data_IF_081855229563
#
_entry.id   IF_081855229563
#
_cell.length_a   1.000
_cell.length_b   1.000
_cell.length_c   1.000
_cell.angle_alpha   90.00
_cell.angle_beta   90.00
_cell.angle_gamma   90.00
#
_symmetry.space_group_name_H-M   'P 1'
#
loop_
_entity.id
_entity.type
_entity.pdbx_description
1 polymer ?
#
# COMPACT_ATOMS: atom_id res chain seq x y z
N UNK A 1 22.52 -2.20 -12.78
CA UNK A 1 21.61 -0.85 -12.56
C UNK A 1 20.42 -1.37 -11.60
N UNK A 2 20.70 -0.94 -10.81
CA UNK A 2 19.58 -0.96 -9.67
C UNK A 2 17.83 -0.18 -10.18
N UNK A 3 16.87 -1.33 -9.97
CA UNK A 3 15.56 -0.25 -9.86
C UNK A 3 15.40 0.00 -8.46
N UNK A 4 13.88 0.40 -8.51
CA UNK A 4 13.70 1.28 -7.28
C UNK A 4 13.90 0.28 -6.27
N UNK A 5 13.64 0.72 -5.25
CA UNK A 5 13.96 0.03 -3.82
C UNK A 5 12.89 -0.09 -2.74
N UNK A 6 12.14 -1.11 -2.35
CA UNK A 6 11.09 -0.41 -1.26
C UNK A 6 11.60 -1.66 -0.23
N UNK A 7 12.25 -1.32 0.90
CA UNK A 7 12.25 -1.90 2.09
C UNK A 7 11.01 -2.48 3.07
N UNK A 8 11.84 -3.58 3.03
CA UNK A 8 10.66 -3.84 3.94
C UNK A 8 10.19 -3.28 5.38
N UNK A 9 9.04 -2.98 6.00
CA UNK A 9 8.61 -2.21 7.15
C UNK A 9 8.53 -0.81 6.58
N UNK A 10 8.11 -0.39 5.66
CA UNK A 10 7.68 1.03 5.15
C UNK A 10 7.03 0.99 4.67
N UNK A 11 6.17 2.13 4.37
CA UNK A 11 4.99 2.92 3.55
C UNK A 11 5.38 2.94 2.30
N UNK A 12 4.56 2.82 1.26
CA UNK A 12 4.61 3.11 -0.05
C UNK A 12 3.21 3.20 -0.57
N UNK A 13 3.32 3.61 -1.42
CA UNK A 13 1.38 3.72 -2.48
C UNK A 13 1.38 2.39 -3.62
N UNK A 14 0.51 1.96 -3.48
CA UNK A 14 0.23 0.48 -3.77
C UNK A 14 -0.99 0.91 -4.59
N UNK A 15 -0.56 0.43 -6.19
CA UNK A 15 -2.07 0.10 -6.99
C UNK A 15 -3.23 -0.83 -6.50
N UNK A 16 -4.23 -0.53 -6.39
CA UNK A 16 -5.65 -1.60 -5.65
C UNK A 16 -6.56 -1.29 -5.99
N UNK A 17 -7.59 -2.21 -6.21
CA UNK A 17 -8.97 -1.83 -6.72
C UNK A 17 -9.71 -1.33 -5.15
N UNK A 18 -10.81 -0.60 -5.40
CA UNK A 18 -11.42 -0.27 -4.20
C UNK A 18 -12.84 -0.68 -4.19
N UNK A 19 -13.48 -1.00 -5.65
CA UNK A 19 -14.66 -1.41 -6.09
C UNK A 19 -14.72 -2.17 -7.35
N UNK A 20 -15.81 -2.94 -7.17
CA UNK A 20 -15.92 -4.02 -8.26
C UNK A 20 -15.38 -3.68 -9.70
N UNK A 21 -16.33 -2.27 -9.59
CA UNK A 21 -16.08 -1.61 -11.09
C UNK A 21 -14.42 -1.85 -11.60
N UNK A 22 -13.48 -1.23 -10.42
CA UNK A 22 -12.16 -1.07 -10.54
C UNK A 22 -11.53 -2.51 -10.75
N UNK A 23 -12.08 -3.35 -9.65
CA UNK A 23 -11.74 -4.97 -10.19
C UNK A 23 -11.94 -5.15 -11.74
N UNK A 24 -12.58 -4.54 -12.79
CA UNK A 24 -12.54 -5.10 -13.65
C UNK A 24 -12.06 -4.20 -14.67
N UNK A 25 -11.44 -3.01 -14.45
CA UNK A 25 -10.71 -2.38 -14.77
C UNK A 25 -9.50 -2.34 -15.21
N UNK A 26 -8.97 -1.90 -16.37
CA UNK A 26 -7.46 -1.98 -16.37
C UNK A 26 -6.43 -1.51 -14.80
N UNK A 27 -5.78 -2.26 -14.89
CA UNK A 27 -4.57 -1.96 -13.54
C UNK A 27 -4.22 -0.49 -13.49
N UNK A 28 -4.06 0.15 -14.33
CA UNK A 28 -3.74 1.22 -14.65
C UNK A 28 -4.52 1.98 -14.33
N UNK A 29 -5.67 2.53 -14.03
CA UNK A 29 -6.91 2.94 -13.93
C UNK A 29 -7.00 2.75 -12.01
N UNK A 30 -6.50 1.92 -11.25
CA UNK A 30 -6.68 1.76 -9.98
C UNK A 30 -5.90 2.67 -9.25
N UNK A 31 -6.69 3.52 -7.93
CA UNK A 31 -6.13 4.10 -7.73
C UNK A 31 -4.49 4.09 -6.38
N UNK A 32 -4.23 4.90 -6.15
CA UNK A 32 -3.19 4.56 -5.16
C UNK A 32 -3.25 4.74 -4.12
N UNK A 33 -3.10 3.84 -3.39
CA UNK A 33 -3.54 3.20 -1.90
C UNK A 33 -2.23 2.88 -1.18
N UNK A 34 -2.45 3.04 0.16
CA UNK A 34 -1.25 3.24 1.38
C UNK A 34 -0.73 1.87 1.41
N UNK A 35 0.24 1.29 1.12
CA UNK A 35 0.66 0.00 1.63
C UNK A 35 1.88 -0.16 2.29
N UNK A 36 1.83 -1.12 2.93
CA UNK A 36 3.29 -1.71 4.34
C UNK A 36 4.35 -2.40 3.45
N UNK A 37 4.96 -2.81 3.02
CA UNK A 37 5.55 -3.52 2.92
C UNK A 37 6.58 -4.55 3.67
N UNK A 38 5.37 -5.56 3.23
CA UNK A 38 6.18 -6.87 4.13
C UNK A 38 6.94 -7.47 4.20
N UNK A 39 7.12 -7.99 2.69
CA UNK A 39 8.52 -9.03 2.37
C UNK A 39 8.79 -7.87 1.35
N UNK A 40 9.85 -8.52 0.50
CA UNK A 40 10.34 -8.32 -0.59
C UNK A 40 10.63 -9.88 -1.35
N UNK A 41 9.88 -10.62 -2.08
CA UNK A 41 9.92 -11.23 -2.39
C UNK A 41 11.05 -11.85 -4.10
N UNK A 42 11.23 -11.23 -4.50
CA UNK A 42 12.24 -11.18 -5.46
C UNK A 42 12.85 -9.63 -6.33
N UNK A 43 13.28 -10.06 -7.32
CA UNK A 43 13.79 -8.70 -7.96
C UNK A 43 13.18 -7.47 -7.81
N UNK A 44 11.73 -8.39 -8.46
CA UNK A 44 10.55 -7.03 -9.10
C UNK A 44 9.39 -7.74 -8.71
N UNK A 45 9.14 -7.52 -7.21
CA UNK A 45 8.47 -8.57 -6.59
C UNK A 45 8.45 -8.37 -4.86
N UNK A 46 7.28 -7.54 -4.59
CA UNK A 46 6.60 -6.73 -2.95
C UNK A 46 5.88 -7.25 -2.40
N UNK A 47 5.58 -7.92 -1.66
CA UNK A 47 4.63 -8.54 -0.86
C UNK A 47 3.82 -7.47 0.25
N UNK A 48 2.73 -6.40 -0.12
CA UNK A 48 2.05 -5.32 0.72
C UNK A 48 0.94 -5.70 1.17
N UNK A 49 0.73 -5.02 2.34
CA UNK A 49 -0.44 -5.40 2.94
C UNK A 49 -1.16 -3.77 2.65
N UNK A 50 -2.36 -3.79 2.14
CA UNK A 50 -2.98 -2.61 1.64
C UNK A 50 -3.66 -2.22 2.91
N UNK A 51 -3.00 -0.78 3.18
CA UNK A 51 -3.80 -0.23 4.73
C UNK A 51 -4.78 0.70 4.34
N UNK A 52 -6.02 0.60 3.28
CA UNK A 52 -6.58 1.45 3.17
C UNK A 52 -7.68 1.47 4.40
N UNK A 53 -8.44 1.94 4.99
CA UNK A 53 -9.28 2.07 5.53
C UNK A 53 -10.49 0.69 4.84
N UNK A 54 -10.82 1.55 3.59
CA UNK A 54 -12.13 1.14 3.13
C UNK A 54 -11.80 -0.47 3.31
N UNK A 55 -10.89 -0.90 3.09
CA UNK A 55 -10.36 -2.70 2.61
C UNK A 55 -10.53 -3.32 3.81
N UNK A 56 -10.46 -2.56 5.60
CA UNK A 56 -10.23 -3.23 6.43
C UNK A 56 -11.43 -4.18 6.79
N UNK A 57 -11.32 -5.47 7.27
CA UNK A 57 -12.27 -6.14 7.25
C UNK A 57 -12.25 -6.89 8.94
N UNK A 58 -13.23 -6.46 9.93
CA UNK A 58 -13.07 -7.01 11.02
C UNK A 58 -12.89 -8.17 11.62
N UNK A 59 -12.44 -8.98 12.40
CA UNK A 59 -12.01 -10.01 12.35
C UNK A 59 -11.47 -10.80 13.64
N UNK A 60 -12.15 -11.25 14.81
CA UNK A 60 -11.99 -11.23 15.89
C UNK A 60 -11.29 -10.19 16.58
N UNK A 61 -11.41 -8.96 17.01
CA UNK A 61 -11.24 -7.89 17.51
C UNK A 61 -10.23 -7.18 17.04
N UNK A 62 -9.76 -7.31 15.61
CA UNK A 62 -9.21 -6.57 15.35
C UNK A 62 -9.26 -6.74 13.46
N UNK A 63 -8.93 -5.65 13.07
CA UNK A 63 -9.02 -5.24 11.63
C UNK A 63 -7.96 -5.90 10.70
N UNK A 64 -8.08 -6.84 9.68
CA UNK A 64 -7.33 -7.35 8.65
C UNK A 64 -7.37 -6.67 7.30
N UNK A 65 -6.07 -6.79 6.24
CA UNK A 65 -6.16 -5.78 5.41
C UNK A 65 -5.55 -7.15 4.46
N UNK A 66 -6.28 -6.74 3.03
CA UNK A 66 -5.41 -7.63 2.05
C UNK A 66 -4.28 -7.63 1.91
N UNK A 67 -3.73 -8.60 1.53
CA UNK A 67 -2.49 -8.50 0.85
C UNK A 67 -2.25 -9.19 -0.06
N UNK A 68 -1.05 -8.10 -1.46
CA UNK A 68 -0.84 -8.75 -2.63
C UNK A 68 0.09 -8.67 -2.53
N UNK A 69 0.42 -8.41 -4.04
CA UNK A 69 2.35 -8.85 -4.93
C UNK A 69 1.92 -8.15 -5.70
N UNK A 70 2.99 -7.02 -5.81
CA UNK A 70 2.80 -6.30 -7.02
C UNK A 70 4.74 -6.04 -7.26
N UNK A 71 4.71 -5.57 -9.12
CA UNK A 71 6.17 -5.10 -9.22
C UNK A 71 6.34 -3.61 -9.25
N UNK A 72 7.46 -3.38 -9.55
CA UNK A 72 7.98 -2.20 -9.23
C UNK A 72 6.82 -0.84 -10.13
N UNK A 73 6.09 -1.37 -11.15
CA UNK A 73 5.43 -0.18 -11.53
C UNK A 73 4.35 -0.08 -11.19
N UNK A 74 3.58 -0.75 -9.99
CA UNK A 74 2.69 -0.93 -9.27
C UNK A 74 2.88 -0.23 -7.64
N UNK A 75 4.01 0.20 -7.43
CA UNK A 75 4.34 0.60 -6.21
C UNK A 75 5.34 2.14 -6.55
N UNK A 76 4.76 2.98 -5.73
CA UNK A 76 5.55 3.70 -5.87
C UNK A 76 6.21 4.54 -4.38
N UNK A 77 6.81 5.43 -4.21
CA UNK A 77 7.39 6.18 -2.63
C UNK A 77 5.56 6.90 -2.25
N UNK A 78 5.77 7.27 -0.97
CA UNK A 78 4.78 8.19 -1.00
C UNK A 78 5.04 9.50 -0.81
N UNK A 79 4.49 10.30 -1.41
CA UNK A 79 4.83 11.77 -1.58
C UNK A 79 5.06 12.70 -0.56
N UNK A 80 5.69 13.54 -0.63
CA UNK A 80 6.18 14.33 0.92
C UNK A 80 4.57 15.26 1.45
N UNK A 81 3.89 15.23 0.55
CA UNK A 81 2.66 15.83 0.71
C UNK A 81 1.40 14.58 1.54
N UNK A 82 1.50 13.37 0.15
CA UNK A 82 0.33 12.44 0.85
C UNK A 82 1.20 11.92 2.10
N UNK A 83 2.37 12.24 2.50
CA UNK A 83 2.79 11.40 3.89
C UNK A 83 2.35 12.62 4.57
N UNK A 84 2.35 13.57 4.78
CA UNK A 84 1.81 14.21 5.58
C UNK A 84 0.20 14.07 6.12
N UNK A 85 -0.76 13.49 4.95
CA UNK A 85 -1.67 13.45 5.50
C UNK A 85 -2.25 11.97 5.76
N UNK A 86 -1.22 11.26 6.22
CA UNK A 86 -1.26 9.85 6.35
C UNK A 86 -1.76 9.92 7.84
N UNK A 87 -2.35 9.06 8.40
CA UNK A 87 -2.71 9.18 10.21
C UNK A 87 -1.84 9.03 10.88
N UNK A 88 -1.12 7.85 10.17
CA UNK A 88 -0.24 7.85 10.99
C UNK A 88 0.97 8.23 11.79
N UNK A 89 1.25 9.57 10.97
CA UNK A 89 1.44 10.45 11.75
C UNK A 89 1.38 10.73 13.02
N UNK A 90 2.24 10.33 13.63
CA UNK A 90 1.41 9.97 15.02
C UNK A 90 1.42 11.55 15.58
N UNK A 91 0.76 11.94 15.27
CA UNK A 91 0.32 12.41 15.67
C UNK A 91 0.51 13.06 16.35
N UNK A 92 0.93 12.98 16.16
CA UNK A 92 0.78 13.19 16.79
C UNK A 92 1.15 13.74 17.46
N UNK A 93 1.44 13.42 17.92
CA UNK A 93 1.37 13.85 18.49
C UNK A 93 1.48 14.22 18.27
N UNK A 94 2.15 14.58 18.87
CA UNK A 94 2.19 15.11 19.23
C UNK A 94 1.88 15.01 20.12
N UNK A 95 1.80 15.46 19.88
CA UNK A 95 1.84 15.71 20.36
C UNK A 95 1.50 16.06 21.25
#
# INVERSE_FOLDING_TARGET
MTGPVFPEDSWVQVRYPLTREQEHADRAAWPWLRGWVVSVCGPDEWEIRVQAPELATWHDGEDWYPICFRDSSEIRLPEAQADREWPAEPELEAQ
#
